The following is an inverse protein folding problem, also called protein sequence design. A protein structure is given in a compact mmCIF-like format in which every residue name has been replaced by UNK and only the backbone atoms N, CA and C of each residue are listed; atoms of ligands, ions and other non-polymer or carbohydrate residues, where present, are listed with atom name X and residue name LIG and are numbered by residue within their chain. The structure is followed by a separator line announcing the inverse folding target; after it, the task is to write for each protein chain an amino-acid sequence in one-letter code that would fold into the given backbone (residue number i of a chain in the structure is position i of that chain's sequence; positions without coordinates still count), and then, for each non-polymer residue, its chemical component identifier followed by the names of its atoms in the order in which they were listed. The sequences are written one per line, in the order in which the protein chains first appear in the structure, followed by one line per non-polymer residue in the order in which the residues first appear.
data_IF_436955335544
#
_entry.id   IF_436955335544
#
_cell.length_a   1.000
_cell.length_b   1.000
_cell.length_c   1.000
_cell.angle_alpha   90.00
_cell.angle_beta   90.00
_cell.angle_gamma   90.00
#
_symmetry.space_group_name_H-M   'P 1'
#
loop_
_entity.id
_entity.type
_entity.pdbx_description
1 polymer ?
#
# COMPACT_ATOMS: atom_id res chain seq x y z
N UNK A 1 -13.38 -19.65 9.21
CA UNK A 1 -13.03 -18.41 9.72
C UNK A 1 -13.17 -19.57 11.35
N UNK A 2 -11.03 -19.13 12.03
CA UNK A 2 -10.51 -20.33 12.59
C UNK A 2 -11.01 -20.71 13.34
N UNK A 3 -12.44 -19.85 14.34
CA UNK A 3 -13.05 -20.86 14.97
C UNK A 3 -13.87 -21.75 14.49
N UNK A 4 -14.33 -21.22 13.54
CA UNK A 4 -15.32 -22.62 12.81
C UNK A 4 -14.65 -23.87 12.23
N UNK A 5 -13.25 -23.10 11.27
CA UNK A 5 -12.87 -24.36 10.96
C UNK A 5 -11.98 -25.17 11.84
N UNK A 6 -12.07 -25.10 12.98
CA UNK A 6 -10.86 -25.83 14.09
C UNK A 6 -11.79 -25.92 15.62
N UNK A 7 -13.12 -25.80 15.60
CA UNK A 7 -13.57 -25.38 16.83
C UNK A 7 -12.80 -25.24 18.35
N UNK A 8 -11.92 -24.33 18.24
CA UNK A 8 -11.13 -24.18 18.64
C UNK A 8 -11.98 -23.47 20.06
N UNK A 9 -11.80 -23.55 21.15
CA UNK A 9 -11.77 -22.83 22.70
C UNK A 9 -11.22 -21.85 22.80
N UNK A 10 -12.72 -20.63 22.73
CA UNK A 10 -12.07 -19.23 23.03
C UNK A 10 -10.97 -19.20 24.12
N UNK A 11 -10.18 -19.99 24.81
CA UNK A 11 -8.97 -19.69 25.51
C UNK A 11 -7.88 -19.95 24.60
N UNK A 12 -7.94 -20.89 23.98
CA UNK A 12 -6.51 -20.72 22.61
C UNK A 12 -6.61 -19.85 22.11
N UNK A 13 -7.76 -18.99 21.92
CA UNK A 13 -7.80 -17.60 20.63
C UNK A 13 -7.01 -16.63 21.26
N UNK A 14 -7.25 -16.25 22.86
CA UNK A 14 -6.83 -15.44 23.58
C UNK A 14 -5.84 -15.43 24.34
N UNK A 15 -5.29 -16.87 24.57
CA UNK A 15 -3.77 -17.22 24.59
C UNK A 15 -2.68 -16.48 23.72
N UNK A 16 -3.15 -17.20 22.28
CA UNK A 16 -2.40 -16.54 20.97
C UNK A 16 -2.12 -14.96 21.45
N UNK A 17 -2.92 -13.85 22.09
CA UNK A 17 -2.67 -13.06 22.15
C UNK A 17 -1.58 -12.14 22.86
N UNK A 18 -0.84 -13.19 23.56
CA UNK A 18 0.67 -12.92 24.29
C UNK A 18 1.74 -13.01 22.97
N UNK A 19 1.06 -13.76 21.82
CA UNK A 19 2.05 -14.20 20.75
C UNK A 19 1.88 -12.67 20.09
N UNK A 20 0.64 -12.14 19.41
CA UNK A 20 0.79 -11.01 18.73
C UNK A 20 0.84 -9.54 18.91
N UNK A 21 0.50 -9.57 20.65
CA UNK A 21 0.81 -8.38 21.21
C UNK A 21 1.93 -7.96 21.33
N UNK A 22 2.46 -6.35 21.00
CA UNK A 22 3.94 -6.47 20.84
C UNK A 22 4.08 -5.08 21.99
N UNK A 23 4.94 -5.26 22.99
CA UNK A 23 5.31 -3.34 23.68
C UNK A 23 3.81 -3.11 24.40
N UNK A 24 3.74 -1.70 23.97
CA UNK A 24 2.08 -0.91 24.52
C UNK A 24 0.86 -1.73 24.27
N UNK A 25 1.08 -2.38 23.13
CA UNK A 25 -0.29 -3.66 23.17
C UNK A 25 -0.19 -4.73 23.92
N UNK A 26 0.61 -5.19 24.27
CA UNK A 26 0.71 -6.45 25.05
C UNK A 26 0.62 -6.19 26.72
N UNK A 27 1.58 -4.97 27.08
CA UNK A 27 0.66 -4.01 28.24
C UNK A 27 -0.76 -4.06 28.23
N UNK A 28 -1.32 -3.53 27.62
CA UNK A 28 -2.84 -3.32 27.56
C UNK A 28 -3.55 -4.21 27.54
N UNK A 29 -3.00 -5.52 26.87
CA UNK A 29 -3.71 -6.72 26.69
C UNK A 29 -3.61 -7.27 28.41
N UNK A 30 -2.13 -7.80 28.76
CA UNK A 30 -2.18 -7.94 30.13
C UNK A 30 -2.95 -7.53 31.63
N UNK A 31 -2.62 -6.13 31.17
CA UNK A 31 -3.82 -5.32 32.29
C UNK A 31 -4.97 -5.68 32.36
N UNK A 32 -5.66 -5.45 31.07
CA UNK A 32 -7.20 -5.94 30.78
C UNK A 32 -7.90 -7.14 31.30
N UNK A 33 -6.58 -8.54 30.97
CA UNK A 33 -7.01 -9.60 31.07
C UNK A 33 -7.06 -9.94 32.62
N UNK A 34 -5.54 -8.94 33.23
CA UNK A 34 -5.83 -9.08 35.08
C UNK A 34 -7.36 -8.31 35.47
N UNK A 35 -7.85 -7.47 34.98
CA UNK A 35 -8.87 -7.04 35.33
C UNK A 35 -10.39 -7.93 35.55
N UNK A 36 -10.01 -8.03 34.17
CA UNK A 36 -11.62 -8.80 33.33
C UNK A 36 -11.76 -10.28 33.44
N UNK A 37 -10.27 -10.84 33.98
CA UNK A 37 -10.87 -12.75 33.76
C UNK A 37 -10.14 -13.03 32.39
N UNK A 38 -10.68 -14.58 32.73
CA UNK A 38 -10.88 -14.99 31.16
C UNK A 38 -12.18 -14.46 30.51
N UNK A 39 -11.87 -14.01 29.09
CA UNK A 39 -12.85 -13.67 28.67
C UNK A 39 -13.48 -14.23 27.15
N UNK A 40 -14.21 -14.13 26.51
CA UNK A 40 -14.63 -14.75 25.16
C UNK A 40 -13.38 -13.66 23.77
N UNK A 41 -13.57 -14.48 22.91
CA UNK A 41 -13.16 -13.88 21.92
C UNK A 41 -14.65 -12.79 21.17
N UNK A 42 -15.62 -13.43 20.96
CA UNK A 42 -16.85 -11.93 20.93
C UNK A 42 -16.81 -11.10 21.60
N UNK A 43 -16.23 -11.28 23.10
CA UNK A 43 -15.74 -9.92 24.31
C UNK A 43 -14.29 -8.87 23.83
N UNK A 44 -13.29 -9.78 23.35
CA UNK A 44 -12.11 -9.24 23.49
C UNK A 44 -12.30 -8.08 21.70
N UNK A 45 -12.87 -8.65 20.63
CA UNK A 45 -13.24 -8.28 19.40
C UNK A 45 -13.42 -7.05 20.11
N UNK A 46 -14.39 -6.39 19.93
CA UNK A 46 -14.86 -5.06 20.43
C UNK A 46 -13.73 -4.11 21.15
N UNK A 47 -13.27 -4.77 22.31
CA UNK A 47 -12.14 -3.94 23.03
C UNK A 47 -11.05 -4.10 22.23
N UNK A 48 -10.71 -4.68 21.33
CA UNK A 48 -9.48 -4.55 20.39
C UNK A 48 -9.54 -3.36 19.19
N UNK A 49 -10.83 -3.30 18.98
CA UNK A 49 -11.36 -2.18 17.79
C UNK A 49 -11.69 -0.82 18.39
N UNK A 50 -11.90 -0.84 19.96
CA UNK A 50 -12.13 0.39 20.20
C UNK A 50 -11.23 1.17 20.94
N UNK A 51 -9.88 0.35 21.28
CA UNK A 51 -8.86 0.34 21.37
C UNK A 51 -7.53 1.37 20.34
N UNK A 52 -8.01 0.84 19.57
CA UNK A 52 -6.49 0.60 18.48
C UNK A 52 -7.44 1.21 16.89
N UNK A 53 -8.87 0.66 16.66
CA UNK A 53 -9.35 1.27 15.27
C UNK A 53 -10.17 2.69 15.65
N UNK A 54 -9.53 3.56 16.32
CA UNK A 54 -9.76 5.29 16.62
C UNK A 54 -9.73 5.79 15.31
N UNK A 55 -10.67 6.73 15.36
CA UNK A 55 -10.78 7.74 13.83
C UNK A 55 -9.19 8.08 13.33
N UNK A 56 -8.40 8.51 13.65
CA UNK A 56 -7.04 8.83 13.88
C UNK A 56 -6.13 7.59 13.05
N UNK A 57 -6.24 6.57 13.79
CA UNK A 57 -5.92 5.18 12.89
C UNK A 57 -6.66 4.78 11.63
N UNK A 58 -7.80 5.07 11.44
CA UNK A 58 -8.82 5.02 10.38
C UNK A 58 -8.09 5.94 9.37
N UNK A 59 -8.08 7.10 9.57
CA UNK A 59 -7.13 8.58 8.57
C UNK A 59 -6.14 8.03 8.02
N UNK A 60 -5.08 7.57 8.88
CA UNK A 60 -3.93 7.36 8.43
C UNK A 60 -3.90 5.93 7.36
N UNK A 61 -4.84 4.84 7.72
CA UNK A 61 -4.95 4.19 6.59
C UNK A 61 -5.72 4.26 5.09
N UNK A 62 -6.86 5.17 5.81
CA UNK A 62 -7.02 6.05 4.33
C UNK A 62 -6.01 6.46 3.63
N UNK A 63 -5.01 7.54 4.44
CA UNK A 63 -4.19 8.31 3.54
C UNK A 63 -3.15 7.25 3.00
N UNK A 64 -2.90 6.27 3.98
CA UNK A 64 -1.75 5.07 3.25
C UNK A 64 -2.45 4.89 1.83
N UNK A 65 -3.66 4.14 1.91
CA UNK A 65 -4.76 3.59 0.99
C UNK A 65 -3.95 4.89 -0.36
N UNK A 66 -4.86 5.98 0.00
CA UNK A 66 -4.91 7.34 -1.25
C UNK A 66 -3.32 7.31 -2.13
N UNK A 67 -2.15 7.43 -1.33
CA UNK A 67 -1.16 7.76 -1.55
C UNK A 67 -0.71 6.57 -1.94
N UNK A 68 -0.69 5.21 -1.99
CA UNK A 68 -0.44 3.86 -2.62
C UNK A 68 -0.18 3.68 -3.83
N UNK A 69 0.36 4.69 -5.13
CA UNK A 69 0.07 4.14 -6.02
C UNK A 69 0.78 3.26 -6.80
N UNK A 70 0.20 2.55 -7.37
CA UNK A 70 0.97 1.25 -8.30
C UNK A 70 2.02 1.12 -8.96
N UNK A 71 3.13 1.15 -8.47
CA UNK A 71 4.33 1.24 -9.73
C UNK A 71 4.76 -0.25 -10.44
N UNK A 72 4.85 -0.33 -11.12
CA UNK A 72 5.05 -1.77 -11.77
C UNK A 72 6.98 -1.53 -11.37
N UNK A 73 7.66 -0.98 -11.52
CA UNK A 73 9.16 -0.98 -11.42
C UNK A 73 9.48 -1.25 -9.27
N UNK A 74 8.51 -1.06 -8.99
CA UNK A 74 8.88 -0.87 -7.47
C UNK A 74 8.19 -2.16 -6.89
N UNK A 75 6.97 -2.39 -7.70
CA UNK A 75 6.35 -3.28 -6.29
C UNK A 75 5.60 -4.76 -7.40
N UNK A 76 5.32 -5.48 -6.94
CA UNK A 76 4.71 -7.28 -7.57
C UNK A 76 3.35 -6.50 -7.18
N UNK A 77 2.33 -6.86 -8.59
CA UNK A 77 1.10 -6.75 -8.29
C UNK A 77 0.43 -7.36 -7.47
N UNK A 78 0.73 -9.15 -7.09
CA UNK A 78 0.31 -9.86 -6.29
C UNK A 78 -0.07 -9.66 -4.61
N UNK A 79 1.40 -8.62 -4.01
CA UNK A 79 1.00 -8.71 -2.59
C UNK A 79 1.12 -6.86 -2.54
N UNK A 80 1.06 -5.93 -3.57
CA UNK A 80 0.33 -4.69 -3.52
C UNK A 80 -1.46 -4.66 -3.39
N UNK A 81 -1.72 -5.50 -4.17
CA UNK A 81 -3.45 -5.91 -4.44
C UNK A 81 -3.86 -5.93 -3.17
N UNK A 82 -3.05 -7.04 -2.27
CA UNK A 82 -3.31 -7.55 -1.66
C UNK A 82 -3.19 -6.99 -0.10
N UNK A 83 -2.58 -6.20 -0.53
CA UNK A 83 -2.40 -4.83 0.96
C UNK A 83 -3.60 -4.25 0.54
N UNK A 84 -3.64 -3.80 -0.47
CA UNK A 84 -4.92 -2.39 -0.62
C UNK A 84 -6.41 -2.97 -0.64
N UNK A 85 -6.66 -4.21 -1.12
CA UNK A 85 -7.36 -4.87 0.10
C UNK A 85 -7.43 -4.91 0.96
N UNK A 86 -7.03 -5.70 1.52
CA UNK A 86 -6.60 -5.50 3.57
C UNK A 86 -7.31 -4.23 4.56
N UNK A 87 -6.33 -2.95 3.48
CA UNK A 87 -6.65 -1.75 3.51
C UNK A 87 -8.12 -1.24 3.38
N UNK A 88 -8.87 -1.82 2.52
CA UNK A 88 -10.32 -1.16 2.36
C UNK A 88 -10.91 -2.63 2.90
N UNK A 89 -11.05 -3.64 3.55
CA UNK A 89 -11.98 -4.36 3.94
C UNK A 89 -11.76 -4.25 5.49
N UNK A 90 -10.09 -3.42 6.17
CA UNK A 90 -10.87 -3.19 7.45
C UNK A 90 -11.46 -2.02 7.54
N UNK A 91 -11.53 -0.76 6.29
CA UNK A 91 -12.20 0.74 6.83
C UNK A 91 -13.63 -0.31 6.61
N UNK A 92 -13.97 -0.34 5.52
CA UNK A 92 -14.92 -0.69 4.75
C UNK A 92 -15.58 -2.31 5.02
N UNK A 93 -15.81 -2.67 5.88
CA UNK A 93 -16.11 -4.33 5.90
C UNK A 93 -17.71 -4.69 5.18
N UNK A 94 -18.51 -3.91 5.02
CA UNK A 94 -19.59 -4.09 4.36
C UNK A 94 -19.87 -3.86 3.35
N UNK A 95 -18.46 -3.05 2.56
CA UNK A 95 -18.14 -2.71 1.11
C UNK A 95 -18.51 -3.99 -0.30
N UNK A 96 -18.83 -4.68 -0.94
CA UNK A 96 -19.04 -5.46 -2.41
C UNK A 96 -17.26 -5.44 -2.47
N UNK A 97 -16.93 -6.81 -2.76
CA UNK A 97 -15.80 -6.99 -3.51
C UNK A 97 -15.36 -6.11 -5.18
N UNK A 98 -16.44 -6.21 -5.88
CA UNK A 98 -16.73 -5.10 -7.02
C UNK A 98 -16.36 -4.03 -6.73
N UNK A 99 -16.98 -3.30 -5.72
CA UNK A 99 -16.37 -1.73 -5.19
C UNK A 99 -14.66 -1.57 -4.26
N UNK A 100 -15.00 -2.98 -3.85
CA UNK A 100 -13.05 -2.68 -3.37
C UNK A 100 -12.47 -2.85 -4.88
N UNK A 101 -12.60 -3.74 -5.64
CA UNK A 101 -11.83 -3.85 -6.92
C UNK A 101 -11.40 -2.75 -7.62
N UNK A 102 -12.70 -1.96 -8.04
CA UNK A 102 -12.46 -0.42 -8.41
C UNK A 102 -11.96 0.65 -7.67
N UNK A 103 -11.73 0.10 -6.34
CA UNK A 103 -11.34 1.43 -5.79
C UNK A 103 -9.81 0.93 -5.51
N UNK A 104 -9.28 -0.18 -5.70
CA UNK A 104 -8.06 -0.54 -6.01
C UNK A 104 -7.17 -0.44 -7.66
N UNK A 105 -8.21 -0.58 -8.25
CA UNK A 105 -7.68 -0.51 -9.76
C UNK A 105 -7.91 1.32 -10.22
N UNK A 106 -8.01 2.03 -9.36
CA UNK A 106 -8.27 3.84 -9.43
C UNK A 106 -6.92 3.92 -8.78
N UNK A 107 -5.85 3.29 -7.57
CA UNK A 107 -4.85 3.85 -7.75
C UNK A 107 -4.00 3.19 -7.93
N UNK A 108 -3.91 2.49 -9.98
CA UNK A 108 -2.72 2.05 -10.91
C UNK A 108 -3.15 3.21 -11.54
N UNK A 109 -4.12 4.22 -11.57
CA UNK A 109 -4.22 5.72 -12.30
C UNK A 109 -3.94 5.07 -14.16
N UNK A 110 -4.66 6.19 -14.90
CA UNK A 110 -4.08 6.09 -16.51
C UNK A 110 -4.32 4.87 -17.22
N UNK A 111 -3.32 4.68 -18.36
CA UNK A 111 -3.02 3.38 -19.20
C UNK A 111 -3.46 2.35 -18.29
N UNK A 112 -2.84 2.31 -17.49
CA UNK A 112 -2.90 0.93 -16.39
C UNK A 112 -4.30 0.30 -16.07
N UNK A 113 -4.68 1.44 -15.38
CA UNK A 113 -6.25 1.39 -14.68
C UNK A 113 -6.80 0.93 -16.11
N UNK A 114 -7.10 1.75 -17.39
CA UNK A 114 -7.78 1.48 -18.56
C UNK A 114 -7.31 -0.19 -19.34
N UNK A 115 -6.25 -0.25 -19.40
CA UNK A 115 -5.80 -1.58 -19.57
C UNK A 115 -6.40 -3.06 -19.14
N UNK A 116 -6.49 -2.76 -17.39
CA UNK A 116 -6.75 -3.53 -16.74
C UNK A 116 -8.16 -3.81 -16.64
N UNK A 117 -8.97 -2.89 -16.63
CA UNK A 117 -10.17 -2.63 -16.63
C UNK A 117 -10.73 -2.46 -17.80
N UNK A 118 -10.47 -2.93 -18.96
CA UNK A 118 -11.01 -3.27 -20.10
C UNK A 118 -10.92 -4.96 -20.82
N UNK A 119 -10.25 -5.87 -19.94
CA UNK A 119 -9.83 -6.77 -19.53
C UNK A 119 -10.60 -7.98 -18.59
N UNK A 120 -11.75 -7.11 -17.16
CA UNK A 120 -11.80 -7.22 -15.98
C UNK A 120 -13.36 -6.98 -16.20
N UNK A 121 -14.36 -7.98 -15.67
CA UNK A 121 -15.84 -7.67 -15.75
C UNK A 121 -15.92 -7.56 -14.16
N UNK A 122 -17.21 -7.27 -14.06
CA UNK A 122 -18.33 -7.15 -12.53
C UNK A 122 -17.80 -8.44 -12.04
N UNK A 123 -17.59 -9.40 -12.51
CA UNK A 123 -17.55 -10.76 -11.84
C UNK A 123 -15.95 -11.23 -11.58
N UNK A 124 -15.02 -10.67 -12.18
CA UNK A 124 -13.70 -10.62 -11.78
C UNK A 124 -13.27 -11.13 -10.41
N UNK A 125 -12.46 -11.85 -10.05
CA UNK A 125 -12.03 -12.38 -8.66
C UNK A 125 -10.58 -11.47 -8.50
N UNK A 126 -10.17 -11.49 -7.37
CA UNK A 126 -8.72 -10.74 -7.18
C UNK A 126 -7.86 -11.29 -8.10
N UNK A 127 -7.73 -12.71 -7.90
CA UNK A 127 -6.87 -13.55 -8.38
C UNK A 127 -7.05 -13.37 -10.05
N UNK A 128 -8.06 -13.24 -10.70
CA UNK A 128 -8.14 -12.44 -11.80
C UNK A 128 -7.53 -10.96 -12.38
N UNK A 129 -7.92 -10.27 -11.42
CA UNK A 129 -7.14 -8.80 -11.81
C UNK A 129 -6.08 -9.03 -11.27
N UNK A 130 -5.30 -9.94 -10.78
CA UNK A 130 -3.80 -9.61 -10.34
C UNK A 130 -3.40 -10.53 -11.62
N UNK A 131 -3.38 -11.65 -11.83
CA UNK A 131 -3.16 -12.46 -13.18
C UNK A 131 -3.04 -11.23 -14.28
N UNK A 132 -4.35 -10.77 -14.74
CA UNK A 132 -4.29 -9.33 -15.64
C UNK A 132 -3.21 -8.42 -15.29
N UNK A 133 -3.13 -7.73 -14.01
CA UNK A 133 -2.30 -6.70 -13.67
C UNK A 133 -0.80 -7.30 -14.02
N UNK A 134 -0.55 -8.60 -13.67
CA UNK A 134 0.80 -9.19 -13.75
C UNK A 134 0.96 -8.89 -15.68
N UNK A 135 0.02 -9.68 -16.23
CA UNK A 135 0.01 -9.52 -17.23
C UNK A 135 0.36 -8.66 -18.35
N UNK A 136 -0.19 -7.36 -18.46
CA UNK A 136 -0.18 -6.08 -18.57
C UNK A 136 1.25 -5.38 -18.34
N UNK A 137 1.43 -5.60 -17.05
CA UNK A 137 3.23 -4.83 -16.76
C UNK A 137 3.87 -5.71 -17.21
N UNK A 138 3.93 -7.07 -17.42
CA UNK A 138 4.94 -7.45 -17.98
C UNK A 138 4.92 -7.90 -19.06
N UNK A 139 3.78 -7.16 -20.06
CA UNK A 139 4.31 -7.56 -20.94
C UNK A 139 4.61 -5.98 -21.98
N UNK A 140 3.97 -4.90 -21.07
CA UNK A 140 3.57 -3.67 -21.94
C UNK A 140 4.29 -2.87 -21.72
N UNK A 141 5.44 -2.95 -20.67
CA UNK A 141 6.16 -1.50 -19.65
C UNK A 141 5.14 -0.67 -19.50
N UNK A 142 3.36 -0.74 -19.33
CA UNK A 142 2.84 0.41 -18.94
C UNK A 142 2.74 0.28 -17.19
N UNK A 143 2.82 1.01 -16.57
CA UNK A 143 2.76 1.39 -15.74
C UNK A 143 3.98 1.08 -14.33
N UNK A 144 5.05 1.18 -15.23
CA UNK A 144 6.16 1.62 -15.41
C UNK A 144 6.57 3.06 -15.63
N UNK A 145 7.21 3.21 -14.05
CA UNK A 145 7.60 5.15 -14.18
C UNK A 145 8.50 5.22 -15.29
N UNK A 146 8.32 5.69 -16.84
CA UNK A 146 9.29 6.22 -17.54
C UNK A 146 9.96 6.97 -17.38
N UNK A 147 11.32 6.81 -16.80
CA UNK A 147 12.16 7.78 -16.61
C UNK A 147 12.30 8.54 -17.72
N UNK A 148 12.08 10.02 -17.34
CA UNK A 148 11.76 10.46 -18.95
C UNK A 148 13.29 10.54 -18.64
N UNK A 149 14.03 9.80 -20.23
CA UNK A 149 14.87 9.94 -20.80
C UNK A 149 14.58 11.43 -21.68
N UNK A 150 13.87 11.97 -21.55
CA UNK A 150 13.72 13.46 -22.16
C UNK A 150 14.95 14.22 -21.57
N UNK A 151 15.58 13.96 -20.58
CA UNK A 151 16.38 15.31 -19.62
C UNK A 151 17.99 15.02 -20.87
N UNK A 152 18.42 13.87 -21.35
CA UNK A 152 19.68 13.77 -21.79
C UNK A 152 19.62 13.96 -23.65
N UNK A 153 18.92 14.73 -23.95
CA UNK A 153 19.09 15.14 -25.74
C UNK A 153 18.54 16.66 -25.73
N UNK A 154 18.35 17.44 -25.01
CA UNK A 154 18.32 18.54 -25.18
C UNK A 154 18.98 19.70 -24.19
N UNK A 155 20.19 19.45 -24.52
CA UNK A 155 21.27 20.97 -23.95
C UNK A 155 21.38 21.71 -25.32
N UNK A 156 20.87 22.83 -25.34
CA UNK A 156 21.70 23.52 -26.43
C UNK A 156 22.53 23.67 -27.21
N UNK A 157 23.39 23.93 -28.05
CA UNK A 157 24.66 23.65 -28.05
C UNK A 157 24.97 25.57 -27.82
N UNK A 158 24.76 25.81 -27.09
CA UNK A 158 25.12 27.39 -26.81
C UNK A 158 25.71 28.02 -25.76
N UNK A 159 26.04 27.11 -24.66
CA UNK A 159 26.87 27.46 -23.67
C UNK A 159 27.98 26.62 -23.36
N UNK A 160 28.08 26.13 -24.57
CA UNK A 160 29.80 25.40 -24.76
C UNK A 160 31.04 26.70 -25.19
N UNK A 161 30.15 28.17 -25.05
CA UNK A 161 30.94 29.10 -25.46
C UNK A 161 31.36 29.93 -24.63
N UNK A 162 30.88 30.16 -23.38
CA UNK A 162 30.84 30.70 -22.51
C UNK A 162 31.55 30.33 -21.05
N UNK A 163 31.89 29.06 -20.84
CA UNK A 163 33.04 28.66 -19.97
C UNK A 163 34.54 28.19 -20.61
N UNK A 164 34.66 28.54 -21.58
CA UNK A 164 35.93 28.82 -22.01
C UNK A 164 36.66 30.14 -22.09
N UNK A 165 36.52 31.64 -22.14
CA UNK A 165 36.37 32.73 -21.87
C UNK A 165 36.63 33.26 -20.29
N UNK A 166 36.70 32.35 -19.83
CA UNK A 166 36.46 32.61 -18.12
C UNK A 166 38.12 31.96 -17.37
N UNK A 167 38.29 30.93 -18.26
CA UNK A 167 39.71 30.12 -17.46
C UNK A 167 41.31 30.64 -18.10
N UNK A 168 41.34 31.42 -18.91
CA UNK A 168 42.63 32.41 -19.69
C UNK A 168 42.76 34.18 -19.25
N UNK A 169 42.90 34.30 -18.22
CA UNK A 169 43.60 35.66 -18.23
C UNK A 169 43.68 36.37 -16.71
N UNK A 170 44.42 35.73 -15.84
CA UNK A 170 44.98 36.83 -14.79
C UNK A 170 45.87 36.63 -14.28
N UNK A 171 47.31 36.86 -14.98
CA UNK A 171 48.37 37.62 -15.08
C UNK A 171 48.72 38.64 -14.81
N UNK A 172 49.04 39.25 -13.86
CA UNK A 172 50.04 40.88 -13.51
C UNK A 172 50.06 42.03 -14.11
N UNK A 173 50.18 42.83 -12.65
CA UNK A 173 50.10 44.02 -12.86
C UNK A 173 49.64 45.16 -13.58
N UNK A 174 48.98 46.73 -13.00
CA UNK A 174 49.48 47.29 -12.45
C UNK A 174 48.00 48.33 -11.41
N UNK A 175 48.51 49.12 -10.68
CA UNK A 175 49.69 50.11 -10.15
C UNK A 175 49.47 50.18 -8.59
#
# INVERSE_FOLDING_TARGET
MIKEDFELPDRFITARFNTFFTRSAHRWYIKLRQAQGHQSWTWWKPQIINKWANDAWRLEVETVFESAKFNADKEKALPWFCHQKDRLTVLYPDMSEFIIHRKILRQCGGDLEHAVKSRTTEKSSAEDIINILEEVTTRTKIGSSRVNLKIRLNTPWKDSVRLSLYSSGNKSIYN
#
